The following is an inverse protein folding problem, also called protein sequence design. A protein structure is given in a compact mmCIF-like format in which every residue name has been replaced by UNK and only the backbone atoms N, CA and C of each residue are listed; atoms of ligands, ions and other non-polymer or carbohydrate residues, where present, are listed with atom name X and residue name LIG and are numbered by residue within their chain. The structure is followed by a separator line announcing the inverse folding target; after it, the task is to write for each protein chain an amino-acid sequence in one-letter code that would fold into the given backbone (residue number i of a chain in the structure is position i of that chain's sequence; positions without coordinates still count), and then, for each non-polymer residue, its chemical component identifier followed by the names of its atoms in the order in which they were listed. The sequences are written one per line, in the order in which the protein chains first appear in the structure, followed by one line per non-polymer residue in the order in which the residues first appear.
data_IF_638400313788
#
_entry.id   IF_638400313788
#
_cell.length_a   1.000
_cell.length_b   1.000
_cell.length_c   1.000
_cell.angle_alpha   90.00
_cell.angle_beta   90.00
_cell.angle_gamma   90.00
#
_symmetry.space_group_name_H-M   'P 1'
#
loop_
_entity.id
_entity.type
_entity.pdbx_description
1 polymer ?
#
# COMPACT_ATOMS: atom_id res chain seq x y z
N UNK A 1 31.19 -50.52 40.83
CA UNK A 1 31.60 -49.23 40.40
C UNK A 1 29.47 -49.05 39.91
N UNK A 2 29.17 -48.72 40.66
CA UNK A 2 27.42 -48.15 40.33
C UNK A 2 27.00 -46.81 41.61
N UNK A 3 27.58 -45.62 41.33
CA UNK A 3 27.07 -44.84 42.38
C UNK A 3 25.91 -43.98 42.06
N UNK A 4 24.66 -43.68 43.09
CA UNK A 4 24.40 -42.48 43.04
C UNK A 4 22.94 -42.13 42.26
N UNK A 5 21.72 -42.18 42.80
CA UNK A 5 21.19 -41.21 43.19
C UNK A 5 20.78 -39.99 42.98
N UNK A 6 19.39 -39.31 43.03
CA UNK A 6 18.64 -38.03 42.86
C UNK A 6 17.40 -38.10 42.61
N UNK A 7 16.11 -38.39 43.37
CA UNK A 7 15.59 -36.97 43.64
C UNK A 7 14.63 -36.58 42.62
N UNK A 8 13.75 -36.98 42.21
CA UNK A 8 12.72 -36.34 41.56
C UNK A 8 11.83 -35.41 42.68
N UNK A 9 11.90 -34.09 42.61
CA UNK A 9 11.25 -33.21 43.23
C UNK A 9 10.24 -32.70 42.77
N UNK A 10 8.74 -32.42 43.08
CA UNK A 10 7.47 -32.58 42.34
C UNK A 10 8.10 -30.44 42.48
N UNK A 11 7.65 -29.91 41.74
CA UNK A 11 7.02 -29.08 41.20
C UNK A 11 5.35 -28.74 40.30
N UNK A 12 4.87 -28.04 40.69
CA UNK A 12 3.68 -27.87 40.49
C UNK A 12 3.51 -26.53 39.41
N UNK A 13 3.17 -27.13 38.31
CA UNK A 13 3.17 -25.73 37.69
C UNK A 13 1.11 -25.75 37.20
N UNK A 14 0.44 -24.78 38.53
CA UNK A 14 -1.05 -25.15 38.05
C UNK A 14 -0.84 -23.84 36.94
N UNK A 15 -1.37 -24.47 36.04
CA UNK A 15 -1.71 -23.52 34.82
C UNK A 15 -3.36 -23.23 35.19
N UNK A 16 -3.37 -21.55 35.28
CA UNK A 16 -4.10 -20.94 35.67
C UNK A 16 -4.86 -20.22 34.08
N UNK A 17 -5.56 -21.43 33.71
CA UNK A 17 -6.82 -21.20 32.56
C UNK A 17 -7.65 -19.73 32.85
N UNK A 18 -7.26 -18.97 32.21
CA UNK A 18 -7.66 -17.70 32.27
C UNK A 18 -9.24 -17.90 31.35
N UNK A 19 -10.27 -18.45 31.81
CA UNK A 19 -11.28 -18.41 31.10
C UNK A 19 -11.34 -17.11 30.21
N UNK A 20 -11.23 -16.79 29.04
CA UNK A 20 -11.87 -15.21 28.04
C UNK A 20 -13.59 -15.28 28.54
N UNK A 21 -13.97 -14.68 29.28
CA UNK A 21 -14.99 -14.53 29.20
C UNK A 21 -15.56 -13.81 27.67
N UNK A 22 -15.34 -14.80 26.71
CA UNK A 22 -16.10 -14.06 25.58
C UNK A 22 -17.56 -13.84 25.84
N UNK A 23 -17.53 -12.38 25.33
CA UNK A 23 -18.99 -11.57 25.36
C UNK A 23 -20.01 -12.18 24.66
N UNK A 24 -21.33 -13.22 25.06
CA UNK A 24 -22.34 -13.71 24.46
C UNK A 24 -23.29 -12.99 23.87
N UNK A 25 -22.96 -11.65 23.20
CA UNK A 25 -23.77 -10.61 22.01
C UNK A 25 -23.65 -11.89 21.20
N UNK A 26 -24.61 -12.29 21.13
CA UNK A 26 -25.39 -12.74 20.05
C UNK A 26 -25.89 -11.83 18.96
N UNK A 27 -24.25 -11.08 18.34
CA UNK A 27 -24.61 -10.45 16.83
C UNK A 27 -24.92 -11.98 15.97
N UNK A 28 -26.10 -12.21 15.52
CA UNK A 28 -26.76 -13.30 14.99
C UNK A 28 -26.15 -12.34 13.60
N UNK A 29 -25.06 -13.52 13.10
CA UNK A 29 -24.60 -13.24 11.81
C UNK A 29 -25.26 -13.61 10.65
N UNK A 30 -25.82 -12.75 10.17
CA UNK A 30 -26.95 -12.49 9.18
C UNK A 30 -25.69 -12.64 7.88
N UNK A 31 -25.27 -13.71 7.75
CA UNK A 31 -24.28 -14.15 6.47
C UNK A 31 -24.52 -13.43 5.10
N UNK A 32 -26.04 -13.54 4.62
CA UNK A 32 -26.21 -13.27 3.28
C UNK A 32 -26.05 -11.26 3.90
N UNK A 33 -26.34 -10.90 4.50
CA UNK A 33 -26.36 -9.09 5.05
C UNK A 33 -24.91 -9.04 5.26
N UNK A 34 -24.29 -9.72 5.96
CA UNK A 34 -23.00 -9.27 6.32
C UNK A 34 -22.06 -9.77 4.95
N UNK A 35 -22.51 -10.90 4.29
CA UNK A 35 -21.61 -11.04 2.82
C UNK A 35 -22.06 -10.11 2.06
N UNK A 36 -23.70 -9.34 1.61
CA UNK A 36 -23.58 -8.43 0.93
C UNK A 36 -22.93 -7.13 1.57
N UNK A 37 -23.18 -6.97 2.65
CA UNK A 37 -22.14 -5.43 2.99
C UNK A 37 -20.86 -5.63 2.96
N UNK A 38 -19.77 -7.03 3.13
CA UNK A 38 -18.52 -6.92 2.86
C UNK A 38 -18.50 -6.67 1.08
N UNK A 39 -18.80 -7.71 0.30
CA UNK A 39 -19.13 -7.13 -0.73
C UNK A 39 -19.24 -6.38 -1.82
N UNK A 40 -20.36 -5.19 -0.91
CA UNK A 40 -20.65 -3.64 -1.60
C UNK A 40 -19.33 -2.86 -0.86
N UNK A 41 -18.55 -3.38 0.50
CA UNK A 41 -17.74 -2.51 0.47
C UNK A 41 -16.43 -3.21 -0.32
N UNK A 42 -16.09 -4.30 -0.71
CA UNK A 42 -15.22 -5.01 -1.86
C UNK A 42 -15.09 -4.30 -3.01
N UNK A 43 -16.61 -3.95 -3.37
CA UNK A 43 -16.72 -3.12 -4.84
C UNK A 43 -16.03 -1.63 -4.76
N UNK A 44 -15.75 -1.09 -3.73
CA UNK A 44 -14.87 0.58 -3.24
C UNK A 44 -13.78 -0.14 -2.65
N UNK A 45 -13.49 -0.42 -2.34
CA UNK A 45 -11.98 -0.68 -1.29
C UNK A 45 -10.68 -0.80 -1.89
N UNK A 46 -10.17 0.42 -2.42
CA UNK A 46 -8.77 0.29 -3.15
C UNK A 46 -7.61 1.18 -1.82
N UNK A 47 -6.90 0.59 -1.41
CA UNK A 47 -5.31 0.17 -0.82
C UNK A 47 -5.31 2.45 -1.50
N UNK A 48 -5.41 2.99 -0.85
CA UNK A 48 -5.12 4.69 -1.42
C UNK A 48 -3.31 4.79 -0.38
N UNK A 49 -2.69 5.06 -1.22
CA UNK A 49 -1.33 5.96 -0.94
C UNK A 49 -1.45 7.33 -1.20
N UNK A 50 -0.48 7.62 -0.45
CA UNK A 50 -0.15 9.33 -0.36
C UNK A 50 1.24 9.71 -0.72
N UNK A 51 1.59 10.51 -1.70
CA UNK A 51 2.82 11.27 -1.92
C UNK A 51 3.25 12.07 -1.49
N UNK A 52 3.91 12.68 -0.63
CA UNK A 52 4.07 13.66 0.15
C UNK A 52 5.67 14.25 0.20
N UNK A 53 6.04 15.35 -0.54
CA UNK A 53 5.27 16.39 -1.13
C UNK A 53 4.48 15.67 -2.11
N UNK A 54 3.67 16.55 -2.68
CA UNK A 54 2.73 16.16 -3.62
C UNK A 54 3.52 16.58 -5.01
N UNK A 55 3.35 15.94 -6.13
CA UNK A 55 4.46 15.91 -7.07
C UNK A 55 3.48 17.06 -8.18
N UNK A 56 3.93 18.30 -8.59
CA UNK A 56 3.23 18.87 -9.67
C UNK A 56 4.36 19.57 -10.93
N UNK A 57 3.43 19.19 -11.98
CA UNK A 57 3.86 18.93 -13.22
C UNK A 57 5.21 18.24 -13.66
N UNK A 58 4.96 17.14 -13.06
CA UNK A 58 5.99 15.78 -13.30
C UNK A 58 6.34 15.70 -14.51
N UNK A 59 8.09 16.31 -14.47
CA UNK A 59 8.87 16.30 -16.11
C UNK A 59 9.25 14.76 -16.12
N UNK A 60 9.04 14.32 -17.67
CA UNK A 60 9.62 13.38 -18.35
C UNK A 60 10.57 12.76 -17.73
N UNK A 61 11.09 11.57 -16.60
CA UNK A 61 12.08 10.70 -16.56
C UNK A 61 12.65 11.75 -15.42
N UNK A 62 11.78 12.71 -14.59
CA UNK A 62 11.95 13.36 -13.14
C UNK A 62 12.25 12.60 -12.25
N UNK A 63 12.71 12.84 -11.20
CA UNK A 63 13.29 11.98 -9.67
C UNK A 63 12.54 13.07 -8.32
N UNK A 64 11.71 12.43 -8.30
CA UNK A 64 11.18 13.66 -7.06
C UNK A 64 11.44 12.68 -5.36
N UNK A 65 11.41 12.82 -4.71
CA UNK A 65 11.83 12.48 -3.16
C UNK A 65 10.49 12.58 -2.25
N UNK A 66 10.22 11.92 -2.11
CA UNK A 66 8.86 11.92 -1.38
C UNK A 66 8.65 10.85 -0.39
N UNK A 67 7.93 10.73 0.39
CA UNK A 67 7.17 10.03 1.79
C UNK A 67 6.10 9.60 0.87
N UNK A 68 5.92 8.07 0.19
CA UNK A 68 5.21 7.32 0.36
C UNK A 68 4.22 6.66 1.76
N UNK A 69 2.89 7.26 1.56
CA UNK A 69 2.36 6.34 2.97
C UNK A 69 1.33 6.20 2.74
N UNK A 70 0.25 4.79 3.60
CA UNK A 70 -0.72 4.73 3.34
C UNK A 70 -2.17 5.68 4.33
N UNK A 71 -2.89 6.06 3.56
CA UNK A 71 -4.02 6.73 3.76
C UNK A 71 -5.34 6.22 4.34
N UNK A 72 -5.16 5.31 2.89
CA UNK A 72 -6.66 3.90 3.97
C UNK A 72 -6.00 2.93 3.28
N UNK A 73 -5.98 1.68 3.80
CA UNK A 73 -6.33 0.60 3.33
C UNK A 73 -7.28 -0.29 3.85
N UNK A 74 -8.01 -0.83 2.81
CA UNK A 74 -9.18 -2.16 3.39
C UNK A 74 -8.55 -3.17 4.10
N UNK A 75 -9.33 -4.25 4.55
CA UNK A 75 -8.65 -5.53 4.25
C UNK A 75 -7.89 -6.35 3.52
N UNK A 76 -6.62 -6.70 3.73
CA UNK A 76 -6.34 -7.56 2.92
C UNK A 76 -6.76 -8.69 1.67
N UNK A 77 -7.63 -9.14 2.10
CA UNK A 77 -8.50 -9.57 1.52
C UNK A 77 -9.32 -9.26 0.18
N UNK A 78 -9.75 -7.57 0.36
CA UNK A 78 -9.82 -7.05 -0.80
C UNK A 78 -8.99 -7.22 -1.73
N UNK A 79 -7.71 -6.87 -1.53
CA UNK A 79 -6.92 -6.50 -2.18
C UNK A 79 -6.23 -7.47 -3.22
N UNK A 80 -5.77 -7.26 -4.22
CA UNK A 80 -5.12 -7.96 -5.25
C UNK A 80 -4.03 -8.31 -4.19
N UNK A 81 -3.16 -9.27 -5.04
CA UNK A 81 -1.89 -9.92 -4.34
C UNK A 81 -1.06 -8.74 -4.35
N UNK A 82 -1.07 -7.96 -5.48
CA UNK A 82 0.07 -7.27 -5.71
C UNK A 82 -0.40 -5.80 -4.71
N UNK A 83 -1.57 -5.48 -4.72
CA UNK A 83 -2.02 -4.32 -3.88
C UNK A 83 -1.15 -4.73 -2.36
N UNK A 84 -1.54 -6.21 -2.39
CA UNK A 84 -1.23 -6.31 -1.01
C UNK A 84 0.26 -6.51 -0.52
N UNK A 85 1.26 -7.29 -1.17
CA UNK A 85 2.51 -6.67 -1.44
C UNK A 85 2.99 -5.62 -1.20
N UNK A 86 2.48 -4.52 -1.94
CA UNK A 86 2.62 -3.04 -1.81
C UNK A 86 2.30 -2.30 -0.66
N UNK A 87 1.00 -3.02 0.31
CA UNK A 87 1.10 -2.67 1.41
C UNK A 87 1.97 -3.54 2.63
N UNK A 88 2.83 -3.98 2.98
CA UNK A 88 3.02 -5.07 3.34
C UNK A 88 4.74 -4.56 2.93
N UNK A 89 5.27 -4.33 2.07
CA UNK A 89 6.23 -3.39 1.53
C UNK A 89 6.43 -2.09 2.31
N UNK A 90 5.34 -1.24 2.03
CA UNK A 90 5.11 -0.07 3.57
C UNK A 90 5.26 -0.23 4.65
N UNK A 91 5.02 -1.39 5.25
CA UNK A 91 4.81 -1.80 6.75
C UNK A 91 3.00 -1.82 7.06
N UNK A 92 2.64 -2.02 6.38
CA UNK A 92 1.03 -2.75 6.76
C UNK A 92 0.32 -1.03 7.01
N UNK A 93 -1.01 -1.13 7.52
CA UNK A 93 -1.92 -0.07 7.53
C UNK A 93 -1.58 1.19 7.61
N UNK A 94 -0.63 1.32 8.49
CA UNK A 94 -0.47 2.58 8.88
C UNK A 94 1.46 2.65 8.12
N UNK A 95 1.80 2.33 7.18
CA UNK A 95 2.67 1.94 6.64
C UNK A 95 3.44 3.30 5.65
N UNK A 96 4.67 3.53 6.08
CA UNK A 96 5.17 4.58 5.36
C UNK A 96 6.73 4.44 4.79
N UNK A 97 7.18 4.84 3.86
CA UNK A 97 8.71 4.33 3.24
C UNK A 97 8.79 5.90 2.57
N UNK A 98 10.24 6.24 2.44
CA UNK A 98 10.90 7.42 2.24
C UNK A 98 11.69 6.83 0.99
N UNK A 99 10.90 7.00 -0.44
CA UNK A 99 11.49 6.73 -2.27
C UNK A 99 11.80 7.81 -2.67
N UNK A 100 12.44 7.57 -3.61
CA UNK A 100 12.80 8.32 -4.84
C UNK A 100 11.35 7.97 -5.92
N UNK A 101 10.63 8.90 -6.38
CA UNK A 101 9.91 8.86 -7.34
C UNK A 101 10.14 9.12 -8.43
N UNK A 102 10.32 7.97 -9.50
CA UNK A 102 11.14 8.16 -10.91
C UNK A 102 9.62 8.31 -11.70
N UNK A 103 9.43 9.33 -12.14
CA UNK A 103 8.52 9.40 -13.67
C UNK A 103 8.16 9.41 -14.60
N UNK A 104 8.07 8.55 -15.31
CA UNK A 104 8.67 8.12 -16.43
C UNK A 104 7.81 8.68 -17.69
N UNK A 105 8.29 9.05 -18.72
CA UNK A 105 7.44 8.96 -20.02
C UNK A 105 6.33 8.29 -20.00
N UNK A 106 5.25 9.06 -20.89
CA UNK A 106 4.14 8.22 -20.77
C UNK A 106 4.54 7.18 -22.44
N UNK A 107 4.28 5.91 -21.93
CA UNK A 107 4.92 4.76 -23.04
C UNK A 107 6.39 4.65 -22.69
N UNK A 108 7.16 4.99 -22.00
CA UNK A 108 8.12 4.99 -22.32
C UNK A 108 9.09 4.26 -20.65
N UNK A 109 9.71 2.97 -20.95
CA UNK A 109 10.68 2.74 -19.33
C UNK A 109 11.79 3.69 -19.43
N UNK A 110 11.74 4.40 -18.13
CA UNK A 110 13.11 5.34 -17.91
C UNK A 110 14.26 4.56 -17.10
N UNK A 111 15.03 4.31 -17.38
CA UNK A 111 16.11 4.02 -16.47
C UNK A 111 16.51 5.33 -15.35
N UNK A 112 16.65 5.06 -14.50
CA UNK A 112 16.85 6.09 -13.48
C UNK A 112 16.64 5.33 -11.75
N UNK A 113 17.61 5.48 -10.98
CA UNK A 113 17.64 4.89 -9.98
C UNK A 113 17.93 6.39 -9.17
N UNK A 114 16.68 6.99 -8.36
CA UNK A 114 17.20 8.16 -7.18
C UNK A 114 18.38 7.65 -6.62
N UNK A 115 18.49 8.93 -5.54
CA UNK A 115 19.41 8.89 -4.91
C UNK A 115 19.80 7.58 -3.45
N UNK A 116 18.46 7.40 -3.20
CA UNK A 116 17.94 6.76 -2.03
C UNK A 116 18.16 4.83 -2.80
N UNK A 117 18.48 4.04 -1.45
CA UNK A 117 17.67 2.74 -1.93
C UNK A 117 16.94 1.89 -1.94
N UNK A 118 15.76 2.77 -2.09
CA UNK A 118 14.23 2.60 -2.44
C UNK A 118 13.16 3.36 -3.11
N UNK A 119 13.14 3.20 -4.39
CA UNK A 119 12.67 3.75 -5.21
C UNK A 119 11.53 3.44 -5.84
N UNK A 120 10.49 4.13 -6.38
CA UNK A 120 9.44 3.54 -7.04
C UNK A 120 9.19 4.71 -8.47
N UNK A 121 9.17 3.38 -9.35
CA UNK A 121 9.07 3.68 -10.68
C UNK A 121 7.13 4.03 -11.25
N UNK A 122 6.65 5.38 -11.82
CA UNK A 122 5.23 5.64 -12.17
C UNK A 122 5.54 5.58 -13.63
N UNK A 123 4.66 4.59 -14.32
CA UNK A 123 4.66 4.41 -15.38
C UNK A 123 3.22 4.77 -15.93
N UNK A 124 2.87 5.47 -16.70
CA UNK A 124 1.48 6.35 -17.43
C UNK A 124 1.41 5.80 -18.74
N UNK A 125 0.26 5.39 -18.81
CA UNK A 125 0.27 5.06 -20.27
C UNK A 125 0.66 6.40 -21.72
N UNK A 126 0.53 6.21 -22.29
CA UNK A 126 1.37 6.92 -23.68
C UNK A 126 -0.11 8.06 -24.19
N UNK A 127 0.19 9.07 -23.77
CA UNK A 127 -1.24 10.32 -24.21
C UNK A 127 -2.46 10.62 -23.16
N UNK A 128 -1.21 10.68 -21.80
CA UNK A 128 -2.45 11.46 -20.66
C UNK A 128 -2.77 12.69 -21.25
N UNK A 129 -4.31 13.03 -21.58
CA UNK A 129 -5.02 14.20 -21.95
C UNK A 129 -5.56 14.40 -20.31
N UNK A 130 -5.63 15.24 -19.65
CA UNK A 130 -6.56 15.41 -18.88
C UNK A 130 -7.92 16.28 -19.29
N UNK A 131 -8.98 16.56 -18.98
CA UNK A 131 -10.39 17.14 -19.12
C UNK A 131 -9.69 18.77 -18.90
N UNK A 132 -10.01 19.89 -19.61
CA UNK A 132 -9.80 20.88 -19.39
C UNK A 132 -10.64 21.44 -18.75
N UNK A 133 -11.68 20.75 -17.78
CA UNK A 133 -12.63 21.77 -17.07
C UNK A 133 -12.10 21.52 -15.89
N UNK A 134 -10.46 20.92 -15.45
CA UNK A 134 -10.27 21.14 -13.81
C UNK A 134 -10.84 20.06 -13.04
N UNK A 135 -9.94 19.78 -12.27
CA UNK A 135 -10.37 19.32 -10.50
C UNK A 135 -9.81 17.76 -10.56
N UNK A 136 -10.73 16.92 -9.78
CA UNK A 136 -9.66 15.06 -9.51
C UNK A 136 -9.93 14.65 -11.13
N UNK A 137 -9.39 14.23 -11.41
CA UNK A 137 -9.29 13.34 -12.69
C UNK A 137 -7.86 12.11 -12.08
N UNK A 138 -8.32 11.02 -12.83
CA UNK A 138 -7.55 9.48 -12.55
C UNK A 138 -7.09 9.42 -13.68
N UNK A 139 -5.73 8.50 -14.24
CA UNK A 139 -5.14 7.66 -14.82
C UNK A 139 -4.52 6.99 -14.17
N UNK A 140 -4.26 5.83 -15.23
CA UNK A 140 -3.76 4.56 -15.02
C UNK A 140 -2.72 4.58 -15.98
N UNK A 141 -1.87 3.68 -14.57
CA UNK A 141 -0.28 3.44 -14.44
C UNK A 141 -0.07 2.29 -13.87
N UNK A 142 1.44 2.18 -14.60
CA UNK A 142 1.85 0.59 -13.80
C UNK A 142 2.64 1.42 -12.59
N UNK A 143 2.92 0.97 -11.38
CA UNK A 143 4.09 1.19 -10.17
C UNK A 143 4.80 -0.21 -10.61
N UNK A 144 6.35 0.31 -10.00
CA UNK A 144 7.29 -0.42 -9.46
C UNK A 144 8.20 -0.37 -8.30
N UNK A 145 8.46 -0.81 -7.87
CA UNK A 145 8.83 -0.83 -6.03
C UNK A 145 10.26 -1.46 -6.54
N UNK A 146 11.38 -0.78 -6.08
CA UNK A 146 12.57 -1.68 -6.17
C UNK A 146 13.37 -1.20 -5.18
N UNK A 147 13.73 -2.19 -4.55
CA UNK A 147 14.65 -1.76 -3.28
C UNK A 147 15.74 -2.56 -3.37
N UNK A 148 16.80 -1.70 -3.20
CA UNK A 148 18.55 -2.15 -3.31
C UNK A 148 19.32 -3.02 -2.42
N UNK A 149 18.98 -2.76 -1.30
CA UNK A 149 19.40 -3.64 0.19
C UNK A 149 19.56 -4.64 0.19
N UNK A 150 18.28 -5.44 -0.24
CA UNK A 150 17.37 -6.93 -0.54
C UNK A 150 17.13 -7.29 -1.47
N UNK A 151 16.83 -6.70 -2.90
CA UNK A 151 16.93 -7.06 -4.25
C UNK A 151 15.43 -7.01 -3.97
N UNK A 152 14.33 -6.54 -3.27
CA UNK A 152 12.99 -6.79 -3.41
C UNK A 152 12.17 -5.69 -4.58
N UNK A 153 11.21 -6.51 -5.02
CA UNK A 153 10.71 -6.07 -6.48
C UNK A 153 9.32 -6.41 -6.67
N UNK A 154 8.40 -5.33 -6.90
CA UNK A 154 7.16 -5.56 -6.43
C UNK A 154 6.29 -4.68 -7.97
N UNK A 155 5.66 -5.19 -8.01
CA UNK A 155 4.93 -4.38 -9.46
C UNK A 155 3.45 -4.28 -9.08
N UNK A 156 2.78 -3.26 -9.61
CA UNK A 156 1.36 -3.20 -9.51
C UNK A 156 0.65 -2.02 -10.31
N UNK A 157 -0.75 -2.40 -10.93
CA UNK A 157 -1.29 -1.40 -11.70
C UNK A 157 -1.73 -0.57 -10.77
N UNK A 158 -1.67 0.59 -10.81
CA UNK A 158 -2.82 1.56 -10.12
C UNK A 158 -3.61 2.44 -10.97
N UNK A 159 -3.78 3.43 -10.07
CA UNK A 159 -4.47 4.56 -11.03
C UNK A 159 -4.03 6.04 -9.60
N UNK A 160 -3.39 6.81 -10.57
CA UNK A 160 -3.05 7.76 -9.98
C UNK A 160 -3.94 9.21 -9.93
N UNK A 161 -4.50 9.90 -8.90
CA UNK A 161 -5.08 11.01 -8.63
C UNK A 161 -4.33 12.24 -9.32
N UNK A 162 -4.74 12.81 -10.15
CA UNK A 162 -4.14 14.34 -10.68
C UNK A 162 -5.33 15.46 -10.37
N UNK A 163 -5.13 16.38 -9.28
CA UNK A 163 -5.68 17.28 -9.16
C UNK A 163 -5.04 18.23 -10.15
N UNK A 164 -6.22 18.84 -11.55
CA UNK A 164 -5.94 19.79 -12.22
C UNK A 164 -6.47 21.30 -11.94
N UNK A 165 -5.51 21.76 -12.75
CA UNK A 165 -6.34 23.46 -12.57
C UNK A 165 -5.82 24.37 -14.00
N UNK A 166 -6.64 23.96 -14.94
CA UNK A 166 -6.61 24.82 -16.12
C UNK A 166 -6.23 25.92 -16.59
N UNK A 167 -6.74 26.85 -15.04
CA UNK A 167 -6.20 28.32 -14.95
C UNK A 167 -4.60 28.40 -15.09
N UNK A 168 -4.23 27.65 -14.43
CA UNK A 168 -2.34 27.78 -13.96
C UNK A 168 -1.90 26.70 -14.91
N UNK A 169 -2.77 25.98 -15.56
CA UNK A 169 -1.84 25.06 -16.37
C UNK A 169 -1.63 23.96 -15.41
N UNK A 170 -1.69 22.97 -14.21
CA UNK A 170 -1.50 22.87 -13.39
C UNK A 170 -1.76 21.39 -13.46
N UNK A 171 -0.81 20.18 -13.20
CA UNK A 171 -1.37 18.86 -12.83
C UNK A 171 -0.99 18.53 -11.50
N UNK A 172 -1.23 18.20 -10.47
CA UNK A 172 -0.66 17.99 -8.88
C UNK A 172 -1.19 16.32 -8.91
N UNK A 173 0.05 15.53 -8.25
CA UNK A 173 -0.03 14.73 -8.11
C UNK A 173 0.22 14.09 -6.66
N UNK A 174 -0.93 13.58 -5.99
CA UNK A 174 -1.27 13.60 -4.51
C UNK A 174 -1.40 11.91 -3.98
N UNK A 175 -2.19 11.51 -4.85
CA UNK A 175 -2.73 10.08 -4.39
C UNK A 175 -2.35 8.59 -5.60
N UNK A 176 -2.00 7.79 -5.10
CA UNK A 176 -2.17 6.36 -5.53
C UNK A 176 -3.09 5.31 -4.99
N UNK A 177 -4.12 4.88 -6.25
CA UNK A 177 -4.98 3.92 -6.01
C UNK A 177 -4.38 2.42 -6.66
N UNK A 178 -4.32 1.60 -5.55
CA UNK A 178 -4.24 0.01 -5.77
C UNK A 178 -5.73 -0.49 -5.41
#
# INVERSE_FOLDING_TARGET
MKPIIIILVLLAFAMFTEAYVVSTGTKNLDLDKDQTAQNASASTAQLQLNIDPDITNPNCSGIYPANLNVKYAPDPFYLSDACRDVLTWLGGNDGKQNVDIVWTCPGQKTAGTGDRNTYVILNTASNIVFSGSGGNQQVGAYMEIHRLSDGFFATAAVYLQAKTDPADNRATFQFIFC
#
